data_IF_096504729607
#
_entry.id   IF_096504729607
#
_cell.length_a   1.000
_cell.length_b   1.000
_cell.length_c   1.000
_cell.angle_alpha   90.00
_cell.angle_beta   90.00
_cell.angle_gamma   90.00
#
_symmetry.space_group_name_H-M   'P 1'
#
loop_
_entity.id
_entity.type
_entity.pdbx_description
1 polymer ?
#
# COMPACT_ATOMS: atom_id res chain seq x y z
N UNK A 1 23.96 22.29 -6.40
CA UNK A 1 23.42 20.78 -6.27
C UNK A 1 23.51 20.81 -4.66
N UNK A 2 21.94 20.20 -3.74
CA UNK A 2 21.65 20.71 -2.68
C UNK A 2 22.37 19.83 -1.63
N UNK A 3 23.54 19.61 -0.94
CA UNK A 3 24.29 18.52 -0.10
C UNK A 3 22.96 18.02 0.40
N UNK A 4 23.24 16.69 0.79
CA UNK A 4 21.65 16.52 1.59
C UNK A 4 22.16 16.32 2.98
N UNK A 5 21.46 17.46 3.67
CA UNK A 5 21.42 17.83 5.03
C UNK A 5 21.34 16.90 6.07
N UNK A 6 22.02 16.82 6.75
CA UNK A 6 22.37 16.00 8.17
C UNK A 6 21.18 15.62 8.79
N UNK A 7 20.23 16.43 8.84
CA UNK A 7 18.95 16.77 8.98
C UNK A 7 18.05 15.60 8.36
N UNK A 8 17.76 15.69 7.27
CA UNK A 8 17.27 14.45 6.20
C UNK A 8 17.52 12.95 6.77
N UNK A 9 18.68 13.03 6.84
CA UNK A 9 19.49 11.41 7.42
C UNK A 9 18.84 11.37 9.08
N UNK A 10 18.98 12.32 9.66
CA UNK A 10 18.64 11.77 11.30
C UNK A 10 16.63 11.80 11.22
N UNK A 11 16.14 12.41 10.06
CA UNK A 11 14.48 12.02 9.53
C UNK A 11 14.32 10.71 9.43
N UNK A 12 14.69 10.58 8.52
CA UNK A 12 14.87 9.15 7.76
C UNK A 12 15.28 8.07 8.91
N UNK A 13 16.13 7.81 9.30
CA UNK A 13 16.27 6.89 10.34
C UNK A 13 15.85 7.23 11.46
N UNK A 14 15.15 8.05 12.00
CA UNK A 14 14.63 8.01 13.41
C UNK A 14 12.54 7.62 13.04
N UNK A 15 12.40 8.29 12.08
CA UNK A 15 11.20 7.79 11.42
C UNK A 15 11.21 6.59 11.26
N UNK A 16 11.95 5.64 10.19
CA UNK A 16 11.83 4.33 10.25
C UNK A 16 12.46 3.44 11.32
N UNK A 17 13.11 4.07 12.35
CA UNK A 17 13.09 3.25 13.58
C UNK A 17 12.09 3.39 14.48
N UNK A 18 11.04 4.86 14.42
CA UNK A 18 10.07 4.81 15.35
C UNK A 18 9.24 3.90 14.64
N UNK A 19 8.92 3.74 13.56
CA UNK A 19 8.01 3.11 12.94
C UNK A 19 8.23 1.52 13.08
N UNK A 20 9.35 0.65 12.74
CA UNK A 20 9.61 -0.40 13.44
C UNK A 20 9.15 -0.92 14.53
N UNK A 21 9.66 -0.07 15.60
CA UNK A 21 9.98 -0.71 17.07
C UNK A 21 8.63 -0.15 17.79
N UNK A 22 7.78 0.92 17.18
CA UNK A 22 6.27 1.33 17.72
C UNK A 22 5.06 0.24 17.00
N UNK A 23 5.65 -0.01 16.10
CA UNK A 23 4.53 -0.15 15.02
C UNK A 23 4.19 -1.76 14.72
N UNK A 24 5.73 -2.34 14.48
CA UNK A 24 6.36 -3.65 13.76
C UNK A 24 6.05 -5.21 14.78
N UNK A 25 7.09 -4.13 15.52
CA UNK A 25 7.61 -4.95 16.78
C UNK A 25 6.71 -5.01 18.26
N UNK A 26 5.77 -3.81 18.37
CA UNK A 26 4.72 -4.05 19.29
C UNK A 26 3.60 -4.57 18.99
N UNK A 27 3.25 -4.63 17.64
CA UNK A 27 1.66 -5.30 17.25
C UNK A 27 2.02 -6.65 16.48
N UNK A 28 3.34 -7.50 16.77
CA UNK A 28 3.80 -8.54 16.38
C UNK A 28 3.05 -9.17 15.57
N UNK A 29 3.43 -8.81 13.99
CA UNK A 29 2.52 -9.83 13.13
C UNK A 29 3.16 -11.14 14.03
N UNK A 30 1.95 -12.25 13.73
CA UNK A 30 1.84 -13.28 14.19
C UNK A 30 2.95 -14.44 14.10
N UNK A 31 4.05 -14.07 14.08
CA UNK A 31 5.50 -14.70 13.84
C UNK A 31 5.36 -16.54 14.64
N UNK A 32 4.39 -16.27 15.57
CA UNK A 32 4.13 -17.40 16.46
C UNK A 32 2.82 -17.95 16.18
N UNK A 33 1.91 -17.74 15.06
CA UNK A 33 1.11 -18.54 14.64
C UNK A 33 1.64 -20.00 13.44
N UNK A 34 1.46 -21.28 14.17
CA UNK A 34 2.02 -22.20 13.70
C UNK A 34 1.47 -22.75 12.08
N UNK A 35 0.20 -21.71 11.78
CA UNK A 35 -0.44 -21.86 10.99
C UNK A 35 -0.09 -20.98 9.81
N UNK A 36 0.75 -19.91 9.59
CA UNK A 36 1.20 -19.25 8.86
C UNK A 36 2.49 -19.84 7.93
N UNK A 37 1.67 -20.18 7.15
CA UNK A 37 2.72 -20.63 5.61
C UNK A 37 3.92 -19.85 5.50
N UNK A 38 5.20 -20.64 5.56
CA UNK A 38 6.30 -19.55 5.05
C UNK A 38 6.67 -18.75 4.43
N UNK A 39 5.72 -19.25 2.96
CA UNK A 39 6.03 -18.34 1.82
C UNK A 39 5.40 -16.76 2.41
N UNK A 40 4.13 -16.85 2.86
CA UNK A 40 3.89 -15.33 3.83
C UNK A 40 4.42 -14.54 4.50
N UNK A 41 5.37 -15.37 5.11
CA UNK A 41 6.32 -15.13 5.52
C UNK A 41 7.46 -14.31 4.83
N UNK A 42 8.37 -15.53 3.90
CA UNK A 42 9.08 -14.38 3.07
C UNK A 42 8.45 -13.20 2.39
N UNK A 43 7.46 -13.84 1.70
CA UNK A 43 6.75 -12.01 1.25
C UNK A 43 6.41 -10.99 1.56
N UNK A 44 6.29 -10.80 3.45
CA UNK A 44 6.29 -9.90 4.01
C UNK A 44 7.07 -8.94 4.22
N UNK A 45 8.45 -10.08 4.87
CA UNK A 45 10.30 -9.72 5.28
C UNK A 45 10.44 -8.90 3.96
N UNK A 46 10.32 -10.04 2.46
CA UNK A 46 11.19 -9.23 2.17
C UNK A 46 10.82 -7.74 1.41
N UNK A 47 8.74 -7.57 1.00
CA UNK A 47 8.42 -6.44 1.21
C UNK A 47 8.89 -5.23 2.22
N UNK A 48 9.06 -5.72 3.43
CA UNK A 48 9.56 -4.76 4.46
C UNK A 48 11.47 -4.41 4.68
N UNK A 49 12.19 -5.47 4.38
CA UNK A 49 13.44 -5.32 4.32
C UNK A 49 14.05 -4.87 3.09
N UNK A 50 13.36 -4.82 1.53
CA UNK A 50 13.91 -4.36 0.71
C UNK A 50 14.00 -2.88 0.86
N UNK A 51 13.00 -2.11 1.17
CA UNK A 51 12.87 -0.44 0.84
C UNK A 51 13.96 0.17 2.27
N UNK A 52 14.11 -0.98 3.75
CA UNK A 52 15.16 0.08 4.25
C UNK A 52 16.77 -0.43 3.60
N UNK A 53 17.11 -1.50 3.19
CA UNK A 53 18.35 -1.98 2.42
C UNK A 53 18.48 -0.74 1.24
N UNK A 54 17.18 -0.52 0.24
CA UNK A 54 17.37 0.35 -0.79
C UNK A 54 17.76 1.93 -0.30
N UNK A 55 16.87 2.64 0.73
CA UNK A 55 17.04 3.63 1.17
C UNK A 55 18.47 3.86 2.65
N UNK A 56 18.99 3.22 3.09
CA UNK A 56 20.57 3.25 3.55
C UNK A 56 21.14 3.19 2.83
N UNK A 57 21.27 2.14 1.66
CA UNK A 57 22.29 2.25 0.26
C UNK A 57 21.85 3.82 -0.33
N UNK A 58 20.83 4.26 -0.40
CA UNK A 58 20.72 5.77 -1.55
C UNK A 58 21.69 6.71 -0.70
N UNK A 59 21.09 6.53 1.40
CA UNK A 59 21.62 7.20 1.54
C UNK A 59 23.43 7.53 1.87
N UNK A 60 23.92 6.29 2.14
CA UNK A 60 25.32 5.84 2.25
C UNK A 60 26.17 6.85 0.60
N UNK A 61 25.11 6.15 -0.58
CA UNK A 61 26.07 6.87 -1.73
C UNK A 61 26.13 8.50 -1.52
N UNK A 62 24.43 8.83 -1.10
CA UNK A 62 24.54 10.26 -0.94
C UNK A 62 25.41 11.29 -0.04
N UNK A 63 25.94 10.63 1.04
CA UNK A 63 27.25 11.41 1.42
C UNK A 63 28.30 10.94 1.09
N UNK A 64 28.60 10.67 -0.21
CA UNK A 64 29.80 10.55 -1.12
C UNK A 64 29.64 10.99 -1.96
N UNK A 65 28.48 11.43 -2.64
CA UNK A 65 28.47 11.76 -3.69
C UNK A 65 27.16 12.01 -4.54
N UNK A 66 26.76 12.15 -5.64
CA UNK A 66 25.50 12.08 -6.17
C UNK A 66 24.96 10.49 -6.35
N UNK A 67 24.08 9.73 -5.88
CA UNK A 67 23.72 8.68 -6.08
C UNK A 67 23.31 8.11 -7.76
N UNK A 68 23.87 7.46 -8.04
CA UNK A 68 23.29 6.87 -9.14
C UNK A 68 22.66 5.63 -9.80
N UNK A 69 21.58 5.23 -10.47
CA UNK A 69 20.77 4.37 -10.44
C UNK A 69 21.52 3.40 -11.00
N UNK A 70 21.47 1.61 -10.26
CA UNK A 70 22.08 0.69 -10.81
C UNK A 70 21.07 -0.12 -10.63
N UNK A 71 21.46 -1.08 -12.18
CA UNK A 71 20.44 -2.68 -12.81
C UNK A 71 20.34 -3.35 -11.08
N UNK A 72 21.15 -3.37 -9.78
CA UNK A 72 20.46 -3.66 -8.81
C UNK A 72 19.89 -3.34 -8.02
N UNK A 73 19.46 -1.73 -8.07
CA UNK A 73 18.75 -0.92 -7.41
C UNK A 73 17.16 -1.13 -8.13
N UNK A 74 17.27 -1.19 -9.59
CA UNK A 74 15.62 -1.64 -10.63
C UNK A 74 15.55 -2.99 -10.10
N UNK A 75 16.68 -4.16 -9.73
CA UNK A 75 15.98 -5.46 -9.75
C UNK A 75 15.02 -5.03 -8.41
N UNK A 76 16.02 -4.95 -6.68
CA UNK A 76 15.00 -4.73 -6.14
C UNK A 76 13.51 -3.95 -5.92
N UNK A 77 13.74 -2.79 -6.48
CA UNK A 77 12.32 -2.27 -7.07
C UNK A 77 11.68 -3.45 -7.54
N UNK A 78 11.95 -3.35 -8.27
CA UNK A 78 11.18 -5.36 -9.02
C UNK A 78 10.19 -5.57 -7.99
N UNK A 79 11.59 -6.41 -7.05
CA UNK A 79 11.04 -7.13 -6.43
C UNK A 79 10.26 -7.10 -5.04
N UNK A 80 10.17 -5.63 -4.80
CA UNK A 80 9.80 -5.34 -4.18
C UNK A 80 8.08 -4.70 -4.51
N UNK A 81 7.92 -4.24 -5.81
CA UNK A 81 6.83 -4.35 -6.20
C UNK A 81 5.86 -5.48 -6.55
N UNK A 82 6.30 -6.66 -6.84
CA UNK A 82 5.94 -7.57 -6.60
C UNK A 82 5.41 -8.17 -5.47
N UNK A 83 6.55 -8.08 -4.44
CA UNK A 83 5.93 -8.57 -2.94
C UNK A 83 5.29 -7.55 -2.49
N UNK A 84 4.76 -6.28 -2.41
CA UNK A 84 3.61 -5.57 -2.65
C UNK A 84 2.24 -5.62 -3.54
N UNK A 85 2.28 -6.05 -4.97
CA UNK A 85 1.08 -6.68 -5.38
C UNK A 85 0.72 -8.28 -4.70
N UNK A 86 1.38 -8.55 -4.47
CA UNK A 86 0.81 -9.87 -3.35
C UNK A 86 0.17 -9.60 -2.14
N UNK A 87 0.45 -8.90 -1.57
CA UNK A 87 -0.01 -8.23 0.01
C UNK A 87 -1.16 -7.55 -0.70
N UNK A 88 -1.26 -6.88 -2.10
CA UNK A 88 -2.67 -5.71 -1.66
C UNK A 88 -3.23 -6.67 -2.17
N UNK A 89 -3.21 -7.70 -3.25
CA UNK A 89 -4.10 -8.77 -3.89
C UNK A 89 -5.02 -9.43 -2.18
N UNK A 90 -4.40 -9.49 -1.35
CA UNK A 90 -4.77 -10.02 0.05
C UNK A 90 -5.53 -9.05 1.44
N UNK A 91 -5.24 -8.05 1.02
CA UNK A 91 -5.79 -6.84 1.54
C UNK A 91 -6.78 -7.19 2.27
N UNK A 92 -6.97 -7.16 3.26
CA UNK A 92 -8.37 -7.36 3.96
C UNK A 92 -8.91 -6.25 5.06
N UNK A 93 -8.14 -5.14 5.30
CA UNK A 93 -8.26 -4.00 6.25
C UNK A 93 -8.16 -2.79 5.51
N UNK A 94 -9.02 -1.86 5.35
CA UNK A 94 -9.44 -0.49 4.97
C UNK A 94 -10.49 -0.48 3.66
N UNK A 95 -11.13 0.19 3.42
CA UNK A 95 -11.95 0.65 2.22
C UNK A 95 -11.18 0.14 0.85
N UNK A 96 -11.63 -1.52 0.15
CA UNK A 96 -11.06 -1.93 -0.59
C UNK A 96 -11.08 -1.46 -2.13
N UNK A 97 -12.32 -0.94 -2.05
CA UNK A 97 -12.02 0.08 -2.92
C UNK A 97 -11.27 1.71 -3.26
N UNK A 98 -10.47 1.90 -2.32
CA UNK A 98 -9.93 3.08 -2.45
C UNK A 98 -8.59 2.16 -2.22
N UNK A 99 -8.45 1.89 -0.62
CA UNK A 99 -6.94 1.18 -0.54
C UNK A 99 -5.98 0.03 -1.54
N UNK A 100 -6.85 -0.36 -2.35
CA UNK A 100 -6.15 -1.39 -3.54
C UNK A 100 -5.40 -0.46 -4.31
N UNK A 101 -6.27 0.05 -5.14
CA UNK A 101 -6.04 0.96 -6.38
C UNK A 101 -5.14 1.72 -5.60
N UNK A 102 -5.04 2.67 -4.29
CA UNK A 102 -4.05 3.21 -4.04
C UNK A 102 -2.80 2.62 -4.19
N UNK A 103 -2.04 1.21 -3.44
CA UNK A 103 -1.32 0.41 -3.47
C UNK A 103 -0.97 0.07 -5.04
N UNK A 104 -1.36 0.13 -5.69
CA UNK A 104 -1.23 -0.37 -6.82
C UNK A 104 -0.69 0.37 -7.97
N UNK A 105 -1.23 1.77 -7.41
CA UNK A 105 -1.29 3.06 -7.85
C UNK A 105 0.50 3.75 -7.80
N UNK A 106 0.68 4.10 -6.30
CA UNK A 106 2.21 3.63 -5.33
C UNK A 106 3.42 2.88 -6.10
N UNK A 107 2.82 1.79 -6.30
CA UNK A 107 3.79 0.63 -6.40
C UNK A 107 3.88 0.86 -8.46
N UNK A 108 2.98 1.43 -9.09
CA UNK A 108 3.28 1.70 -10.46
C UNK A 108 4.33 2.71 -10.80
N UNK A 109 3.71 3.76 -9.79
CA UNK A 109 4.87 4.82 -10.34
C UNK A 109 6.30 4.70 -9.70
N UNK A 110 6.11 3.96 -8.82
CA UNK A 110 7.63 3.55 -8.07
C UNK A 110 8.50 2.63 -9.37
N UNK A 111 7.57 1.92 -9.95
CA UNK A 111 8.45 1.21 -10.76
C UNK A 111 8.58 1.66 -12.07
N UNK A 112 7.61 2.73 -12.52
CA UNK A 112 8.43 3.43 -13.61
C UNK A 112 9.45 5.03 -13.63
N UNK A 113 9.59 5.51 -12.28
CA UNK A 113 10.50 6.39 -12.22
C UNK A 113 12.07 4.98 -11.55
N UNK A 114 11.65 3.74 -11.03
CA UNK A 114 12.86 3.13 -11.12
C UNK A 114 13.49 2.36 -12.31
N UNK A 115 12.66 2.49 -13.25
CA UNK A 115 12.81 1.70 -14.51
C UNK A 115 13.59 2.83 -15.76
N UNK A 116 12.63 4.03 -15.79
CA UNK A 116 13.17 5.26 -16.44
C UNK A 116 14.52 5.39 -15.76
N UNK A 117 14.90 5.57 -14.63
CA UNK A 117 15.78 6.27 -14.00
C UNK A 117 17.14 4.96 -14.23
N UNK A 118 16.80 3.66 -14.48
CA UNK A 118 17.77 2.60 -14.67
C UNK A 118 17.75 2.77 -16.16
N UNK A 119 16.99 3.26 -17.09
CA UNK A 119 17.29 3.37 -18.62
C UNK A 119 17.79 4.50 -19.29
N UNK A 120 17.80 5.46 -17.95
CA UNK A 120 18.21 6.91 -18.53
C UNK A 120 19.52 7.12 -17.72
N UNK A 121 19.89 6.27 -16.84
CA UNK A 121 20.89 6.98 -15.74
C UNK A 121 20.56 8.28 -15.12
N UNK A 122 19.50 8.74 -15.05
CA UNK A 122 18.97 10.33 -14.18
C UNK A 122 19.12 10.13 -12.87
N UNK A 123 20.09 10.49 -11.80
CA UNK A 123 19.73 10.77 -10.61
C UNK A 123 18.96 11.07 -9.90
N UNK A 124 17.98 12.24 -11.06
CA UNK A 124 16.80 12.73 -10.84
C UNK A 124 15.55 11.81 -10.18
N UNK A 125 15.06 11.04 -11.10
CA UNK A 125 14.38 10.21 -11.21
C UNK A 125 14.82 9.08 -10.06
N UNK A 126 16.15 8.28 -9.87
CA UNK A 126 16.41 7.75 -8.91
C UNK A 126 16.01 7.85 -7.77
N UNK A 127 16.64 9.49 -7.24
CA UNK A 127 16.21 9.84 -5.82
C UNK A 127 14.40 10.17 -5.70
N UNK A 128 13.92 10.62 -6.97
CA UNK A 128 12.31 10.31 -6.64
C UNK A 128 11.52 9.07 -6.43
N UNK A 129 12.36 7.87 -7.22
CA UNK A 129 11.79 6.29 -6.43
C UNK A 129 12.50 6.08 -5.28
N UNK A 130 13.38 6.66 -4.96
CA UNK A 130 13.77 6.07 -3.18
C UNK A 130 12.63 7.22 -2.47
N UNK A 131 12.11 8.42 -2.86
CA UNK A 131 11.08 9.52 -2.12
C UNK A 131 9.73 8.51 -2.11
N UNK A 132 9.63 7.89 -2.72
CA UNK A 132 8.11 7.44 -3.20
C UNK A 132 7.91 6.22 -2.16
N UNK A 133 9.18 5.48 -1.57
CA UNK A 133 9.48 4.61 -0.59
C UNK A 133 8.73 5.53 0.74
N UNK A 134 9.01 6.43 0.99
CA UNK A 134 8.29 7.09 2.38
C UNK A 134 6.45 6.93 2.06
N UNK A 135 5.72 6.51 1.76
CA UNK A 135 4.75 6.22 1.39
C UNK A 135 4.66 4.82 2.38
N UNK A 136 5.96 4.05 2.82
CA UNK A 136 5.36 3.37 3.92
C UNK A 136 5.40 4.06 5.20
N UNK A 137 6.16 4.94 5.51
CA UNK A 137 6.71 5.44 6.97
C UNK A 137 4.90 6.70 7.15
N UNK A 138 4.37 7.41 5.73
CA UNK A 138 3.57 8.28 6.15
C UNK A 138 2.31 7.71 6.63
N UNK A 139 1.60 6.48 5.96
CA UNK A 139 0.42 5.72 6.64
C UNK A 139 0.63 5.77 8.10
N UNK A 140 1.51 5.13 8.51
CA UNK A 140 1.97 4.79 10.42
C UNK A 140 1.94 6.38 11.33
N UNK A 141 2.20 7.09 10.11
CA UNK A 141 2.32 8.34 11.22
C UNK A 141 0.42 8.94 11.16
N UNK A 142 0.04 8.61 10.03
CA UNK A 142 -1.00 9.38 9.70
C UNK A 142 -1.91 8.75 10.12
N UNK A 143 -1.96 7.20 10.67
CA UNK A 143 -2.88 6.14 11.22
C UNK A 143 -2.32 6.56 12.76
N UNK A 144 -1.76 6.92 13.60
CA UNK A 144 -1.87 7.72 15.03
C UNK A 144 -2.21 8.56 14.73
N UNK A 145 -2.22 9.80 14.06
CA UNK A 145 -2.80 10.97 14.03
C UNK A 145 -4.23 10.99 13.71
N UNK A 146 -4.91 10.35 13.04
CA UNK A 146 -6.39 10.90 12.58
C UNK A 146 -6.91 9.78 13.92
N UNK A 147 -5.71 8.66 13.86
CA UNK A 147 -7.00 7.90 15.08
C UNK A 147 -6.84 8.95 16.11
N UNK A 148 -5.88 8.90 16.65
CA UNK A 148 -6.00 10.26 18.26
C UNK A 148 -6.68 11.37 18.20
N UNK A 149 -7.03 12.36 16.97
CA UNK A 149 -8.08 13.36 16.59
C UNK A 149 -9.48 12.58 16.72
N UNK A 150 -10.01 11.22 16.20
CA UNK A 150 -10.90 10.65 16.26
C UNK A 150 -12.10 11.34 14.94
N UNK A 151 -11.63 11.45 14.09
CA UNK A 151 -12.24 12.92 12.91
C UNK A 151 -13.25 11.44 11.96
N UNK A 152 -12.60 10.55 11.71
CA UNK A 152 -13.06 9.47 11.40
C UNK A 152 -13.97 8.23 12.08
N UNK A 153 -14.93 8.12 11.04
CA UNK A 153 -15.62 7.00 12.27
C UNK A 153 -15.81 5.93 12.52
N UNK A 154 -14.60 4.80 11.45
CA UNK A 154 -14.07 3.56 11.76
C UNK A 154 -12.53 3.49 11.43
N UNK A 155 -11.87 2.42 12.29
CA UNK A 155 -10.65 2.04 12.12
C UNK A 155 -10.11 2.10 10.39
N UNK A 156 -11.30 1.50 9.82
CA UNK A 156 -11.18 1.13 8.15
C UNK A 156 -11.08 2.64 7.39
N UNK A 157 -11.45 2.92 7.88
CA UNK A 157 -11.90 4.79 7.59
C UNK A 157 -10.50 5.44 7.51
N UNK A 158 -9.55 5.52 8.97
CA UNK A 158 -8.95 6.19 9.31
C UNK A 158 -7.44 5.04 8.16
N UNK A 159 -7.23 4.05 8.12
CA UNK A 159 -6.64 3.04 7.62
C UNK A 159 -6.55 3.89 6.00
N UNK A 160 -7.51 3.91 5.45
CA UNK A 160 -8.03 3.97 4.05
C UNK A 160 -7.15 5.27 3.64
N UNK A 161 -7.72 6.34 4.45
CA UNK A 161 -6.98 8.11 4.23
C UNK A 161 -6.52 8.14 4.66
N UNK A 162 -5.55 7.72 5.56
CA UNK A 162 -4.15 7.49 6.03
C UNK A 162 -3.35 7.25 4.83
N UNK A 163 -3.47 5.73 3.85
CA UNK A 163 -3.09 5.74 3.27
C UNK A 163 -2.92 6.74 1.57
N UNK A 164 -4.02 6.42 1.47
CA UNK A 164 -4.29 7.66 0.23
C UNK A 164 -3.82 9.11 0.25
N UNK A 165 -3.35 10.14 1.51
CA UNK A 165 -2.71 10.84 1.44
C UNK A 165 -1.37 10.65 2.06
N UNK A 166 -1.27 10.00 2.15
CA UNK A 166 0.19 9.25 2.80
C UNK A 166 1.32 9.08 1.38
N UNK A 167 0.58 8.42 0.11
CA UNK A 167 0.82 8.48 -0.74
C UNK A 167 1.30 9.41 -1.59
N UNK A 168 0.10 10.15 -1.92
CA UNK A 168 -0.22 11.36 -2.20
C UNK A 168 1.05 12.24 -1.73
N UNK A 169 2.08 12.00 -0.70
CA UNK A 169 2.81 13.09 0.06
C UNK A 169 4.18 12.52 -0.47
N UNK A 170 4.26 11.11 -0.32
CA UNK A 170 5.48 10.70 -0.71
C UNK A 170 5.81 10.99 -2.28
N UNK A 171 4.72 11.15 -3.07
CA UNK A 171 4.94 11.19 -4.48
C UNK A 171 5.03 12.87 -4.49
N UNK A 172 4.43 13.42 -3.68
CA UNK A 172 4.99 15.11 -3.55
C UNK A 172 6.11 15.56 -3.27
N UNK A 173 6.68 15.07 -2.43
CA UNK A 173 8.12 14.91 -1.61
C UNK A 173 8.92 14.56 -3.14
N UNK A 174 8.80 13.79 -4.45
CA UNK A 174 9.34 13.33 -5.29
C UNK A 174 10.41 15.21 -5.78
N UNK A 175 9.26 16.15 -6.06
CA UNK A 175 9.77 17.15 -6.23
C UNK A 175 8.85 17.41 -8.10
N UNK A 176 8.81 16.29 -8.42
CA UNK A 176 8.32 16.21 -9.86
C UNK A 176 6.90 16.65 -9.95
N UNK A 177 6.97 17.97 -10.81
CA UNK A 177 5.92 19.07 -10.82
C UNK A 177 4.43 18.49 -10.88
N UNK A 178 4.18 17.49 -11.47
CA UNK A 178 2.78 16.52 -11.90
C UNK A 178 2.67 15.56 -11.42
N UNK A 179 3.62 14.99 -10.33
CA UNK A 179 3.65 14.13 -9.64
C UNK A 179 2.19 13.73 -8.91
N UNK A 180 1.47 14.65 -8.50
CA UNK A 180 0.07 14.11 -7.59
C UNK A 180 -0.95 14.10 -8.40
N UNK A 181 -0.84 14.96 -9.66
CA UNK A 181 -1.41 14.62 -10.87
C UNK A 181 -1.45 13.33 -11.64
N UNK A 182 -0.61 12.92 -11.93
CA UNK A 182 0.18 11.63 -12.69
C UNK A 182 -0.55 10.46 -11.72
N UNK A 183 -0.47 10.85 -9.90
CA UNK A 183 -1.15 9.94 -8.82
C UNK A 183 -2.54 9.88 -9.31
N UNK A 184 -3.36 10.50 -9.09
CA UNK A 184 -4.64 10.78 -9.21
C UNK A 184 -5.44 10.20 -10.71
N UNK A 185 -4.47 10.77 -11.67
CA UNK A 185 -4.85 10.50 -13.18
C UNK A 185 -4.64 8.52 -13.24
N UNK A 186 -3.48 7.90 -12.93
CA UNK A 186 -3.14 6.88 -12.47
C UNK A 186 -4.05 6.14 -11.49
N UNK A 187 -4.44 6.28 -10.56
CA UNK A 187 -5.05 5.86 -9.72
C UNK A 187 -7.30 6.02 -10.31
N UNK A 188 -7.38 6.99 -10.68
CA UNK A 188 -8.36 6.77 -11.22
C UNK A 188 -8.92 5.34 -12.43
N UNK A 189 -7.56 5.44 -13.15
CA UNK A 189 -7.24 4.29 -14.59
C UNK A 189 -7.84 3.45 -14.01
N UNK A 190 -6.36 3.26 -12.61
CA UNK A 190 -6.66 1.71 -11.48
C UNK A 190 -8.51 1.03 -10.71
N UNK A 191 -8.94 2.51 -10.38
CA UNK A 191 -10.09 1.87 -10.29
C UNK A 191 -10.92 1.73 -11.02
N UNK A 192 -10.95 2.05 -12.54
CA UNK A 192 -11.56 1.56 -13.47
C UNK A 192 -11.29 0.50 -13.65
N UNK A 193 -10.28 -0.30 -14.18
CA UNK A 193 -9.78 -1.34 -14.51
C UNK A 193 -10.45 -2.52 -13.39
N UNK A 194 -9.97 -2.03 -12.33
CA UNK A 194 -10.48 -2.79 -10.70
C UNK A 194 -11.92 -2.67 -10.89
N UNK A 195 -12.83 -2.34 -11.38
CA UNK A 195 -14.20 -2.13 -11.41
C UNK A 195 -14.38 -2.75 -12.81
N UNK A 196 -13.79 -3.11 -14.07
CA UNK A 196 -13.66 -3.77 -15.33
C UNK A 196 -14.03 -5.51 -14.85
N UNK A 197 -12.45 -5.53 -14.30
CA UNK A 197 -11.91 -6.74 -14.35
C UNK A 197 -12.91 -7.32 -13.31
N UNK A 198 -13.45 -6.86 -11.95
CA UNK A 198 -14.53 -7.37 -10.96
C UNK A 198 -15.81 -7.86 -11.56
N UNK A 199 -15.90 -7.06 -12.67
CA UNK A 199 -17.49 -6.98 -13.51
C UNK A 199 -17.24 -8.65 -14.95
N UNK A 200 -16.34 -8.66 -14.95
CA UNK A 200 -15.48 -9.52 -15.94
C UNK A 200 -15.86 -11.02 -15.20
N UNK A 201 -15.37 -10.85 -14.29
CA UNK A 201 -15.25 -11.95 -13.15
C UNK A 201 -16.18 -12.35 -12.42
N UNK A 202 -17.49 -11.67 -12.36
CA UNK A 202 -18.35 -11.81 -11.59
C UNK A 202 -19.29 -13.41 -12.00
N UNK A 203 -19.24 -14.24 -11.51
CA UNK A 203 -19.92 -15.47 -12.32
C UNK A 203 -21.33 -15.07 -12.67
N UNK A 204 -21.60 -14.91 -13.77
CA UNK A 204 -23.07 -15.36 -14.66
C UNK A 204 -24.26 -16.27 -13.25
N UNK A 205 -24.24 -15.81 -12.01
CA UNK A 205 -25.35 -16.34 -11.78
C UNK A 205 -26.77 -15.50 -11.59
N UNK A 206 -27.20 -15.32 -12.89
CA UNK A 206 -28.36 -14.86 -13.13
C UNK A 206 -28.59 -15.45 -14.29
N UNK A 207 -29.33 -16.17 -15.03
CA UNK A 207 -30.78 -16.32 -15.68
C UNK A 207 -31.13 -17.96 -15.62
N UNK A 208 -30.87 -18.81 -14.65
CA UNK A 208 -31.77 -20.24 -14.45
C UNK A 208 -32.90 -20.53 -13.50
N UNK A 209 -32.85 -19.23 -12.59
CA UNK A 209 -33.61 -19.28 -11.40
C UNK A 209 -34.40 -18.09 -11.45
N UNK A 210 -35.02 -18.05 -12.78
CA UNK A 210 -36.28 -17.22 -12.98
C UNK A 210 -37.52 -18.32 -14.04
N UNK A 211 -37.05 -19.49 -13.93
CA UNK A 211 -37.84 -20.98 -14.26
C UNK A 211 -38.83 -21.62 -13.08
N UNK A 212 -38.29 -21.05 -11.75
CA UNK A 212 -38.59 -21.68 -10.43
C UNK A 212 -39.54 -21.38 -9.26
N UNK A 213 -39.80 -20.16 -9.92
CA UNK A 213 -40.94 -19.13 -9.14
C UNK A 213 -42.41 -19.55 -9.88
N UNK A 214 -43.11 -20.91 -9.60
CA UNK A 214 -44.54 -20.64 -9.94
C UNK A 214 -44.27 -22.24 -9.23
N UNK A 215 -44.39 -22.85 -8.43
CA UNK A 215 -44.58 -23.28 -7.21
C UNK A 215 -43.86 -23.13 -6.09
N UNK A 216 -44.89 -23.32 -5.07
CA UNK A 216 -44.35 -23.12 -3.64
C UNK A 216 -44.27 -21.96 -2.64
N UNK A 217 -45.61 -21.32 -2.56
CA UNK A 217 -45.42 -20.34 -1.76
C UNK A 217 -45.49 -20.75 -0.48
N UNK A 218 -44.24 -19.95 0.40
CA UNK A 218 -44.33 -20.26 1.73
C UNK A 218 -44.45 -19.28 2.85
N UNK A 219 -45.60 -19.07 3.56
CA UNK A 219 -46.03 -17.61 4.11
C UNK A 219 -45.49 -17.59 5.60
N UNK A 220 -44.36 -16.45 5.47
CA UNK A 220 -43.64 -16.13 6.28
C UNK A 220 -44.17 -15.08 7.87
N UNK A 221 -45.14 -15.69 8.08
CA UNK A 221 -46.21 -15.56 9.05
C UNK A 221 -46.44 -16.08 10.64
N UNK A 222 -45.50 -16.96 11.14
CA UNK A 222 -45.07 -17.60 12.42
C UNK A 222 -43.47 -17.54 12.71
N UNK A 223 -43.18 -16.76 13.30
CA UNK A 223 -41.88 -16.83 14.22
C UNK A 223 -41.94 -15.94 15.15
N UNK A 224 -42.55 -15.12 15.48
CA UNK A 224 -43.06 -13.36 16.21
C UNK A 224 -43.66 -14.62 17.56
N UNK A 225 -43.20 -15.08 18.52
CA UNK A 225 -43.90 -15.24 20.11
C UNK A 225 -43.50 -16.59 20.51
N UNK A 226 -42.14 -16.88 21.02
CA UNK A 226 -41.81 -18.00 22.32
C UNK A 226 -40.60 -17.70 22.67
N UNK A 227 -40.47 -17.27 24.04
CA UNK A 227 -38.99 -17.26 24.67
C UNK A 227 -38.79 -16.31 25.25
N UNK A 228 -39.53 -16.16 26.50
CA UNK A 228 -39.60 -15.59 28.01
C UNK A 228 -39.32 -16.90 29.08
N UNK A 229 -38.28 -16.67 29.55
CA UNK A 229 -38.50 -17.80 30.65
C UNK A 229 -37.17 -18.07 31.04
N UNK A 230 -36.97 -17.93 32.49
CA UNK A 230 -36.13 -18.19 33.61
C UNK A 230 -34.41 -17.84 33.68
#
# INVERSE_FOLDING_TARGET
MPKIEFAEVVWVFSSYAGVFLLHTFRRSVPITKPSFRLQKYIVVLCHLSIPVMEICRYQLRAIHGTPEPSGGDFLLCVLHSLTALTLTSRLRVGDRSIARPTYQTITAMRFCFSAAAYLTGDPFLYRASIHVINGFVYPRIGIKLLNRMRILPSYSAVYTASNFVASMLSIHETQFSFGPHAYLAIFAAIVVLNRYVAERDRPQFTNDTSMQRSGLGWDYRTAATKGSGL
#
